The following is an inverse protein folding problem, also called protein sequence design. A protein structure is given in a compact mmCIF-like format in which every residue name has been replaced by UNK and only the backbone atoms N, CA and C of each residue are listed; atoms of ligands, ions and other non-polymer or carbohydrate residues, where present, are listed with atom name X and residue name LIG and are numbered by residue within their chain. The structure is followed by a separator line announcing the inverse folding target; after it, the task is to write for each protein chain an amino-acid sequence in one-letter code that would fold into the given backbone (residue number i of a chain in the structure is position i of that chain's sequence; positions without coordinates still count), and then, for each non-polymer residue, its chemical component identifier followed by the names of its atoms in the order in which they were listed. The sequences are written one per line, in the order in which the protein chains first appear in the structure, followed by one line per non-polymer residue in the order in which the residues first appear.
data_IF_412665739220
#
_entry.id   IF_412665739220
#
_cell.length_a   1.000
_cell.length_b   1.000
_cell.length_c   1.000
_cell.angle_alpha   90.00
_cell.angle_beta   90.00
_cell.angle_gamma   90.00
#
_symmetry.space_group_name_H-M   'P 1'
#
loop_
_entity.id
_entity.type
_entity.pdbx_description
1 polymer ?
#
# COMPACT_ATOMS: atom_id res chain seq x y z
N UNK A 1 -17.46 -15.53 -24.30
CA UNK A 1 -17.21 -14.77 -23.48
C UNK A 1 -16.15 -15.33 -22.76
N UNK A 2 -15.05 -15.26 -22.96
CA UNK A 2 -13.53 -15.61 -22.60
C UNK A 2 -13.86 -14.79 -20.97
N UNK A 3 -13.62 -15.97 -19.69
CA UNK A 3 -13.59 -15.44 -18.63
C UNK A 3 -12.22 -14.54 -18.81
N UNK A 4 -12.29 -13.68 -17.80
CA UNK A 4 -11.00 -12.26 -17.67
C UNK A 4 -10.48 -13.62 -17.31
N UNK A 5 -9.25 -13.56 -17.49
CA UNK A 5 -8.21 -14.15 -16.73
C UNK A 5 -7.92 -14.13 -15.75
N UNK A 6 -8.12 -14.45 -14.84
CA UNK A 6 -8.17 -14.41 -13.23
C UNK A 6 -6.09 -14.41 -13.27
N UNK A 7 -5.65 -13.68 -13.19
CA UNK A 7 -4.18 -13.00 -12.74
C UNK A 7 -3.09 -14.22 -12.09
N UNK A 8 -3.36 -15.64 -13.03
CA UNK A 8 -2.78 -16.66 -11.92
C UNK A 8 -1.43 -16.38 -11.23
N UNK A 9 -1.64 -16.27 -9.83
CA UNK A 9 0.06 -16.14 -8.82
C UNK A 9 0.58 -17.15 -8.83
N UNK A 10 0.55 -17.94 -9.67
CA UNK A 10 1.91 -18.77 -10.47
C UNK A 10 2.80 -17.87 -11.17
N UNK A 11 2.25 -16.75 -11.66
CA UNK A 11 3.58 -15.96 -12.40
C UNK A 11 4.15 -15.05 -11.18
N UNK A 12 3.72 -14.65 -9.91
CA UNK A 12 4.25 -14.10 -8.47
C UNK A 12 3.78 -14.83 -7.65
N UNK A 13 4.59 -14.52 -6.35
CA UNK A 13 4.49 -15.31 -5.07
C UNK A 13 3.50 -14.90 -4.40
N UNK A 14 3.30 -13.19 -4.72
CA UNK A 14 2.34 -12.65 -3.66
C UNK A 14 1.99 -11.53 -4.37
N UNK A 15 0.97 -10.81 -4.32
CA UNK A 15 0.25 -9.25 -4.49
C UNK A 15 1.41 -8.42 -4.58
N UNK A 16 1.77 -8.48 -3.13
CA UNK A 16 2.75 -7.63 -2.41
C UNK A 16 4.00 -7.55 -3.20
N UNK A 17 4.98 -6.29 -3.41
CA UNK A 17 5.80 -6.33 -4.42
C UNK A 17 7.40 -6.66 -3.33
N UNK A 18 6.88 -6.84 -1.89
CA UNK A 18 7.72 -6.96 -1.03
C UNK A 18 8.16 -8.08 -0.89
N UNK A 19 7.34 -9.48 -1.02
CA UNK A 19 7.79 -10.42 -0.60
C UNK A 19 7.77 -11.28 -2.08
N UNK A 20 7.87 -10.64 -2.71
CA UNK A 20 8.39 -11.55 -4.53
C UNK A 20 9.98 -11.45 -4.11
N UNK A 21 10.78 -12.01 -5.03
CA UNK A 21 12.13 -11.62 -5.48
C UNK A 21 11.83 -10.48 -5.99
N UNK A 22 13.91 -9.93 -6.56
CA UNK A 22 13.91 -8.73 -7.71
C UNK A 22 13.42 -9.52 -8.71
N UNK A 23 13.35 -10.42 -9.43
CA UNK A 23 13.44 -11.33 -10.67
C UNK A 23 12.37 -11.78 -11.13
N UNK A 24 10.85 -12.21 -9.99
CA UNK A 24 9.98 -12.14 -10.04
C UNK A 24 9.27 -11.15 -10.44
N UNK A 25 9.49 -9.76 -9.71
CA UNK A 25 9.28 -8.79 -10.02
C UNK A 25 9.07 -8.22 -11.57
N UNK A 26 10.27 -8.54 -11.95
CA UNK A 26 11.15 -7.77 -12.71
C UNK A 26 10.19 -8.65 -14.03
N UNK A 27 10.03 -10.05 -14.10
CA UNK A 27 9.44 -10.72 -14.91
C UNK A 27 8.01 -10.66 -15.17
N UNK A 28 7.56 -10.47 -14.09
CA UNK A 28 6.12 -9.86 -13.80
C UNK A 28 5.28 -9.03 -14.53
N UNK A 29 6.59 -7.71 -14.54
CA UNK A 29 6.28 -6.43 -14.85
C UNK A 29 6.45 -6.44 -16.52
N UNK A 30 7.19 -7.11 -16.81
CA UNK A 30 7.19 -7.22 -18.19
C UNK A 30 6.52 -8.16 -19.17
N UNK A 31 6.26 -9.11 -18.28
CA UNK A 31 4.75 -10.40 -19.39
C UNK A 31 3.50 -10.10 -18.85
N UNK A 32 2.86 -9.65 -17.34
CA UNK A 32 1.96 -9.47 -17.12
C UNK A 32 1.35 -8.30 -17.12
N UNK A 33 1.72 -7.32 -16.34
CA UNK A 33 1.22 -6.03 -15.83
C UNK A 33 2.11 -5.31 -14.72
N UNK A 34 2.80 -4.09 -15.76
CA UNK A 34 3.59 -3.22 -15.09
C UNK A 34 2.83 -2.00 -14.34
N UNK A 35 2.10 -2.70 -13.63
CA UNK A 35 1.19 -1.30 -12.99
C UNK A 35 1.27 -1.48 -11.56
N UNK A 36 1.86 -0.98 -10.90
CA UNK A 36 2.34 -0.61 -9.18
C UNK A 36 0.79 0.26 -8.36
N UNK A 37 0.52 -0.24 -7.33
CA UNK A 37 -0.61 0.20 -6.71
C UNK A 37 0.63 0.59 -5.51
N UNK A 38 0.63 2.39 -4.84
CA UNK A 38 0.81 2.61 -3.55
C UNK A 38 -0.12 2.89 -3.08
N UNK A 39 -0.18 1.89 -1.54
CA UNK A 39 -1.54 2.29 -0.65
C UNK A 39 -0.57 3.51 0.20
N UNK A 40 -1.45 4.56 0.66
CA UNK A 40 -0.87 5.32 1.53
C UNK A 40 -1.13 5.47 2.74
N UNK A 41 -0.85 5.54 3.52
CA UNK A 41 -1.72 5.29 5.05
C UNK A 41 -1.21 5.85 6.29
N UNK A 42 -1.56 6.29 7.83
CA UNK A 42 -1.28 6.97 8.80
C UNK A 42 -1.48 5.91 9.98
N UNK A 43 -0.70 6.48 11.38
CA UNK A 43 -0.41 6.01 12.76
C UNK A 43 -1.31 7.21 13.20
N UNK A 44 -2.81 7.46 13.20
CA UNK A 44 -3.66 8.25 13.72
C UNK A 44 -4.51 7.36 14.98
N UNK A 45 -4.84 8.45 16.05
CA UNK A 45 -5.99 7.62 16.70
C UNK A 45 -6.98 8.18 16.21
N UNK A 46 -7.83 7.30 16.64
CA UNK A 46 -9.69 6.93 16.10
C UNK A 46 -10.70 6.53 17.02
N UNK A 47 -10.33 7.31 18.39
CA UNK A 47 -10.99 6.90 19.28
C UNK A 47 -11.05 5.88 19.89
N UNK A 48 -11.77 5.33 20.90
CA UNK A 48 -11.59 4.06 22.09
C UNK A 48 -11.95 2.71 21.20
N UNK A 49 -12.36 2.81 20.02
CA UNK A 49 -13.31 1.73 19.00
C UNK A 49 -12.38 1.04 18.01
N UNK A 50 -11.68 2.11 17.82
CA UNK A 50 -10.56 1.92 16.12
C UNK A 50 -9.41 1.65 16.26
N UNK A 51 -8.42 0.69 15.89
CA UNK A 51 -7.09 0.50 15.67
C UNK A 51 -6.16 2.18 15.07
N UNK A 52 -5.10 2.66 16.25
CA UNK A 52 -4.67 3.89 15.46
C UNK A 52 -4.00 3.08 14.17
N UNK A 53 -3.66 2.03 13.32
CA UNK A 53 -3.54 1.60 11.89
C UNK A 53 -4.86 1.45 10.60
N UNK A 54 -5.91 2.44 11.30
CA UNK A 54 -6.68 1.89 10.75
C UNK A 54 -6.62 2.27 9.21
N UNK A 55 -6.08 3.57 9.15
CA UNK A 55 -6.26 4.08 7.55
C UNK A 55 -5.26 3.07 6.20
N UNK A 56 -4.37 2.65 7.49
CA UNK A 56 -3.39 1.73 6.93
C UNK A 56 -4.00 0.31 6.52
N UNK A 57 -4.76 -0.10 7.03
CA UNK A 57 -5.14 -1.24 6.77
C UNK A 57 -6.47 -1.23 5.85
N UNK A 58 -7.59 0.08 5.87
CA UNK A 58 -8.03 0.12 4.97
C UNK A 58 -7.49 0.17 3.57
N UNK A 59 -6.15 1.09 3.51
CA UNK A 59 -5.47 1.41 2.12
C UNK A 59 -5.16 -0.28 1.50
N UNK A 60 -4.23 -1.28 2.69
CA UNK A 60 -3.50 -2.02 2.46
C UNK A 60 -5.11 -2.79 1.84
N UNK A 61 -6.12 -3.45 2.60
CA UNK A 61 -7.14 -4.06 2.26
C UNK A 61 -7.36 -4.51 0.92
N UNK A 62 -8.03 -2.26 0.88
CA UNK A 62 -8.21 -2.17 -0.38
C UNK A 62 -7.91 -2.07 -1.54
N UNK A 63 -6.36 -2.04 -1.54
CA UNK A 63 -4.98 -2.46 -2.62
C UNK A 63 -5.13 -3.77 -3.25
N UNK A 64 -5.05 -4.53 -1.83
CA UNK A 64 -5.01 -6.13 -1.73
C UNK A 64 -6.33 -6.61 -2.94
N UNK A 65 -7.34 -5.79 -2.75
CA UNK A 65 -8.54 -6.36 -3.73
C UNK A 65 -8.67 -5.70 -5.21
N UNK A 66 -8.14 -5.05 -4.94
CA UNK A 66 -7.91 -4.41 -6.61
C UNK A 66 -6.84 -5.37 -7.55
N UNK A 67 -5.35 -5.03 -6.62
CA UNK A 67 -4.30 -5.89 -7.27
C UNK A 67 -4.61 -7.53 -7.68
N UNK A 68 -5.74 -8.15 -6.93
CA UNK A 68 -6.57 -9.47 -7.48
C UNK A 68 -6.88 -9.43 -8.85
N UNK A 69 -7.76 -8.54 -8.83
CA UNK A 69 -8.75 -8.02 -9.97
C UNK A 69 -8.13 -7.84 -10.81
N UNK A 70 -7.20 -6.88 -10.71
CA UNK A 70 -6.45 -5.99 -11.92
C UNK A 70 -4.97 -7.04 -12.37
N UNK A 71 -4.03 -7.41 -11.52
CA UNK A 71 -2.75 -7.74 -11.72
C UNK A 71 -1.96 -6.95 -11.38
N UNK A 72 -2.50 -5.70 -10.84
CA UNK A 72 -1.37 -5.13 -10.15
C UNK A 72 -0.36 -5.41 -9.25
N UNK A 73 0.41 -5.00 -8.73
CA UNK A 73 1.67 -5.32 -8.11
C UNK A 73 1.01 -4.15 -6.78
N UNK A 74 1.62 -4.20 -5.66
CA UNK A 74 1.25 -3.48 -4.53
C UNK A 74 2.58 -3.50 -4.05
N UNK A 75 3.14 -2.16 -3.88
CA UNK A 75 4.24 -1.50 -3.09
C UNK A 75 3.99 -1.72 -1.74
N UNK A 76 5.40 -1.74 -0.69
CA UNK A 76 4.84 -1.46 0.67
C UNK A 76 4.40 -0.12 0.92
N UNK A 77 3.03 -0.19 1.94
CA UNK A 77 2.49 0.59 2.69
C UNK A 77 3.27 1.52 3.76
N UNK A 78 3.79 2.67 3.47
CA UNK A 78 4.41 3.86 4.23
C UNK A 78 3.22 4.00 5.11
N UNK A 79 3.26 3.34 6.38
CA UNK A 79 2.57 3.25 7.63
C UNK A 79 2.06 5.22 8.08
N UNK A 80 3.78 5.34 8.19
CA UNK A 80 3.20 6.69 8.55
C UNK A 80 2.90 7.83 7.71
N UNK A 81 2.28 9.15 8.08
CA UNK A 81 2.09 9.92 7.26
C UNK A 81 1.67 11.38 7.92
N UNK A 82 1.28 12.08 7.44
CA UNK A 82 1.54 13.80 7.90
C UNK A 82 -0.19 14.21 8.18
N UNK A 83 0.02 14.51 9.31
CA UNK A 83 -1.57 14.99 9.98
C UNK A 83 -1.91 16.54 10.04
N UNK A 84 -3.42 16.72 10.09
CA UNK A 84 -3.53 18.51 10.76
C UNK A 84 -3.06 18.87 11.68
N UNK A 85 -3.02 19.65 11.77
CA UNK A 85 -1.88 20.39 13.34
C UNK A 85 -2.71 20.15 14.62
N UNK A 86 -3.78 19.83 14.16
CA UNK A 86 -4.59 19.64 15.67
C UNK A 86 -4.40 18.23 16.06
N UNK A 87 -4.41 16.75 15.51
CA UNK A 87 -4.19 16.26 15.67
C UNK A 87 -2.58 15.82 16.36
N UNK A 88 -1.80 16.76 15.93
CA UNK A 88 -0.39 16.63 16.74
C UNK A 88 -0.32 16.55 18.16
N UNK A 89 0.36 15.89 18.45
CA UNK A 89 0.44 15.45 20.10
C UNK A 89 -0.71 14.45 20.63
N UNK A 90 -1.48 14.02 20.32
CA UNK A 90 -2.73 13.09 20.51
C UNK A 90 -2.28 11.94 20.83
N UNK A 91 -2.52 11.12 21.74
CA UNK A 91 -2.32 10.08 21.98
C UNK A 91 -2.52 8.84 21.46
N UNK A 92 -1.99 8.00 20.34
CA UNK A 92 -1.70 7.46 19.35
C UNK A 92 -1.64 7.84 17.96
N UNK A 93 -1.48 9.45 17.88
CA UNK A 93 -1.11 9.36 16.40
C UNK A 93 0.37 9.59 16.43
N UNK A 94 1.19 9.28 15.59
CA UNK A 94 2.61 9.80 15.14
C UNK A 94 2.72 10.07 14.06
N UNK A 95 3.08 11.99 13.85
CA UNK A 95 2.51 12.15 12.17
C UNK A 95 4.40 12.56 11.98
N UNK A 96 4.37 12.77 10.89
CA UNK A 96 5.41 13.26 10.18
C UNK A 96 5.08 14.44 9.46
N UNK A 97 5.95 15.53 9.76
CA UNK A 97 5.86 16.61 9.04
C UNK A 97 5.77 17.09 7.41
N UNK A 98 5.04 17.58 6.96
CA UNK A 98 4.59 17.78 5.57
C UNK A 98 6.11 17.81 4.85
N UNK A 99 7.35 18.04 5.34
CA UNK A 99 8.41 17.96 4.04
C UNK A 99 8.86 16.44 4.14
N UNK A 100 8.87 16.13 5.35
CA UNK A 100 9.26 14.47 5.50
C UNK A 100 8.58 13.76 4.82
N UNK A 101 7.34 13.78 4.37
CA UNK A 101 5.94 12.87 3.52
C UNK A 101 6.23 13.15 2.22
N UNK A 102 6.66 14.38 2.43
CA UNK A 102 6.36 14.67 0.77
C UNK A 102 8.17 13.98 0.10
N UNK A 103 9.11 14.38 0.83
CA UNK A 103 10.13 13.79 0.48
C UNK A 103 10.05 11.59 0.28
N UNK A 104 9.75 11.77 1.31
CA UNK A 104 9.06 10.18 1.23
C UNK A 104 8.54 9.54 -0.09
N UNK A 105 7.71 10.32 -0.08
CA UNK A 105 6.63 9.93 -1.14
C UNK A 105 7.25 10.19 -2.81
N UNK A 106 7.83 11.31 -2.78
CA UNK A 106 8.68 11.64 -3.89
C UNK A 106 10.26 10.58 -4.13
N UNK A 107 10.95 10.31 -2.88
CA UNK A 107 12.06 8.94 -3.15
C UNK A 107 11.39 7.50 -3.76
N UNK A 108 9.86 7.67 -3.42
CA UNK A 108 9.08 5.85 -3.74
C UNK A 108 9.07 6.14 -5.09
#
# INVERSE_FOLDING_TARGET
MKKQTEFKLDKRDSVWFQDNTAAVNCAYAKEVCDIAILPIGAIEQHGPHCPCGSDSFNAMGIAEAVARKSGAMILACPMYGSHPAHHWGMPGTIPLTFETHVGLLTDI
#
